data_IF_856901539661
#
_entry.id   IF_856901539661
#
_cell.length_a   1.000
_cell.length_b   1.000
_cell.length_c   1.000
_cell.angle_alpha   90.00
_cell.angle_beta   90.00
_cell.angle_gamma   90.00
#
_symmetry.space_group_name_H-M   'P 1'
#
loop_
_entity.id
_entity.type
_entity.pdbx_description
1 polymer ?
#
# COMPACT_ATOMS: atom_id res chain seq x y z
N UNK A 1 -29.92 -60.80 4.19
CA UNK A 1 -29.54 -59.37 4.44
C UNK A 1 -28.35 -58.99 5.39
N UNK A 2 -27.20 -59.51 5.24
CA UNK A 2 -26.27 -59.21 6.47
C UNK A 2 -26.08 -58.48 6.86
N UNK A 3 -25.99 -58.43 8.54
CA UNK A 3 -25.93 -57.43 9.47
C UNK A 3 -24.80 -57.15 9.91
N UNK A 4 -24.18 -55.98 10.02
CA UNK A 4 -22.53 -55.41 10.47
C UNK A 4 -22.97 -55.91 11.71
N UNK A 5 -22.03 -56.57 12.78
CA UNK A 5 -22.07 -56.48 14.28
C UNK A 5 -21.02 -56.25 14.37
N UNK A 6 -20.60 -55.64 15.83
CA UNK A 6 -19.34 -55.12 16.33
C UNK A 6 -19.40 -56.02 17.72
N UNK A 7 -18.68 -56.75 18.15
CA UNK A 7 -18.04 -57.77 18.88
C UNK A 7 -17.69 -56.39 19.81
N UNK A 8 -17.93 -56.38 21.45
CA UNK A 8 -17.66 -55.57 22.24
C UNK A 8 -16.57 -55.57 23.11
N UNK A 9 -15.48 -54.79 23.02
CA UNK A 9 -14.04 -54.79 24.05
C UNK A 9 -14.47 -54.50 25.45
N UNK A 10 -15.84 -54.82 26.07
CA UNK A 10 -15.86 -54.13 27.56
C UNK A 10 -15.63 -56.55 27.90
N UNK A 11 -14.52 -56.38 28.31
CA UNK A 11 -14.11 -57.49 29.28
C UNK A 11 -13.85 -57.11 30.74
N UNK A 12 -14.89 -57.41 31.22
CA UNK A 12 -14.55 -57.47 33.00
C UNK A 12 -13.57 -58.63 33.85
N UNK A 13 -12.65 -58.47 34.50
CA UNK A 13 -11.76 -59.25 35.15
C UNK A 13 -11.96 -59.56 36.15
N UNK A 14 -12.13 -60.67 37.06
CA UNK A 14 -12.57 -60.80 38.50
C UNK A 14 -11.17 -60.58 39.63
N UNK A 15 -11.81 -59.57 40.38
CA UNK A 15 -10.58 -59.08 41.87
C UNK A 15 -11.15 -60.44 42.51
N UNK A 16 -9.87 -61.22 43.22
CA UNK A 16 -10.28 -62.25 43.91
C UNK A 16 -9.46 -62.22 45.36
N UNK A 17 -10.00 -62.95 46.01
CA UNK A 17 -9.52 -62.65 47.64
C UNK A 17 -8.22 -63.77 47.62
N UNK A 18 -7.84 -64.53 47.04
CA UNK A 18 -6.87 -65.09 46.85
C UNK A 18 -6.40 -65.66 45.40
N UNK A 19 -4.77 -66.25 45.57
CA UNK A 19 -4.10 -66.81 44.00
C UNK A 19 -4.66 -67.84 43.18
N UNK A 20 -5.99 -67.72 43.30
CA UNK A 20 -6.80 -69.03 42.86
C UNK A 20 -7.75 -68.74 42.46
N UNK A 21 -8.45 -69.35 41.22
CA UNK A 21 -9.81 -69.15 40.07
C UNK A 21 -10.66 -69.87 41.28
N UNK A 22 -10.50 -71.15 42.11
CA UNK A 22 -11.58 -71.06 43.64
C UNK A 22 -11.53 -70.32 44.66
N UNK A 23 -10.93 -68.99 44.48
CA UNK A 23 -11.19 -68.17 45.69
C UNK A 23 -11.99 -66.97 45.58
N UNK A 24 -12.94 -66.47 46.33
CA UNK A 24 -14.41 -65.99 46.17
C UNK A 24 -14.04 -64.29 45.36
N UNK A 25 -14.77 -64.30 44.86
CA UNK A 25 -15.03 -62.67 43.76
C UNK A 25 -14.97 -61.75 44.63
N UNK A 26 -13.99 -60.77 45.05
CA UNK A 26 -14.12 -59.54 45.95
C UNK A 26 -14.55 -58.55 44.79
N UNK A 27 -14.74 -58.51 43.61
CA UNK A 27 -14.95 -57.24 42.90
C UNK A 27 -14.98 -57.74 41.04
N UNK A 28 -15.83 -57.15 40.54
CA UNK A 28 -15.40 -57.16 39.28
C UNK A 28 -15.09 -55.90 38.57
N UNK A 29 -13.71 -56.28 37.61
CA UNK A 29 -13.17 -54.76 37.32
C UNK A 29 -13.45 -54.63 35.88
N UNK A 30 -13.64 -53.56 35.39
CA UNK A 30 -13.55 -52.72 34.02
C UNK A 30 -12.12 -52.57 33.73
N UNK A 31 -12.16 -52.97 32.43
CA UNK A 31 -10.86 -52.93 31.39
C UNK A 31 -10.26 -51.41 31.47
N UNK A 32 -9.50 -50.88 31.86
CA UNK A 32 -8.59 -49.82 31.78
C UNK A 32 -8.51 -49.10 33.19
N UNK A 33 -8.95 -49.61 33.98
CA UNK A 33 -9.38 -49.00 35.46
C UNK A 33 -7.79 -49.06 35.76
N UNK A 34 -7.26 -47.86 36.32
CA UNK A 34 -5.83 -47.85 36.92
C UNK A 34 -5.97 -48.29 38.24
N UNK A 35 -4.64 -48.89 38.97
CA UNK A 35 -4.55 -49.95 40.33
C UNK A 35 -3.26 -49.60 39.89
N UNK A 36 -3.16 -49.83 42.20
CA UNK A 36 -2.04 -49.95 42.15
C UNK A 36 -1.33 -51.25 42.37
N UNK A 37 -0.55 -51.85 42.30
CA UNK A 37 0.45 -53.00 42.08
C UNK A 37 0.88 -52.75 43.99
N UNK A 38 0.63 -53.28 44.86
CA UNK A 38 1.11 -53.62 46.11
C UNK A 38 1.94 -55.03 46.21
N UNK A 39 2.12 -55.80 45.67
CA UNK A 39 2.54 -57.24 45.55
C UNK A 39 2.98 -57.38 44.15
N UNK A 40 4.12 -58.00 43.70
CA UNK A 40 4.28 -58.60 42.37
C UNK A 40 4.05 -59.97 42.38
N UNK A 41 4.05 -60.43 40.95
CA UNK A 41 3.68 -61.62 40.40
C UNK A 41 3.79 -62.39 41.58
N UNK A 42 3.41 -63.83 42.41
CA UNK A 42 3.65 -64.89 42.73
C UNK A 42 4.27 -65.92 41.99
N UNK A 43 4.43 -67.37 42.55
CA UNK A 43 4.70 -68.09 41.35
C UNK A 43 3.18 -68.61 40.88
N UNK A 44 2.22 -68.40 41.36
CA UNK A 44 0.80 -68.82 40.52
C UNK A 44 0.61 -68.30 39.56
N UNK A 45 1.23 -66.56 39.22
CA UNK A 45 0.61 -66.03 38.20
C UNK A 45 0.33 -65.06 38.28
N UNK A 46 -0.41 -64.56 40.29
CA UNK A 46 -1.21 -63.52 40.78
C UNK A 46 -0.41 -62.34 41.35
N UNK A 47 -1.19 -61.34 41.38
CA UNK A 47 -0.44 -60.04 41.54
C UNK A 47 -1.23 -59.30 42.72
N UNK A 48 -0.84 -59.11 43.88
CA UNK A 48 -1.91 -58.33 44.61
C UNK A 48 -1.67 -56.49 44.04
N UNK A 49 -3.43 -55.93 44.19
CA UNK A 49 -3.49 -54.92 43.51
C UNK A 49 -4.49 -53.71 44.25
N UNK A 50 -4.56 -52.85 44.82
CA UNK A 50 -5.34 -52.02 45.20
C UNK A 50 -6.02 -51.05 44.18
N UNK A 51 -7.43 -50.84 44.32
CA UNK A 51 -8.25 -50.13 42.84
C UNK A 51 -8.26 -48.78 44.03
N UNK A 52 -8.47 -47.67 43.31
CA UNK A 52 -8.74 -46.13 43.56
C UNK A 52 -9.99 -46.44 44.64
N UNK A 53 -10.82 -47.47 44.51
CA UNK A 53 -12.11 -47.17 45.94
C UNK A 53 -11.78 -48.01 46.61
N UNK A 54 -10.19 -48.19 47.32
CA UNK A 54 -9.81 -49.13 48.28
C UNK A 54 -10.09 -50.42 48.20
N UNK A 55 -11.09 -51.37 47.05
CA UNK A 55 -10.92 -52.74 46.96
C UNK A 55 -9.39 -53.27 47.21
N UNK A 56 -8.97 -54.50 47.48
CA UNK A 56 -7.95 -54.91 47.56
C UNK A 56 -8.38 -56.64 47.52
N UNK A 57 -7.09 -57.03 46.44
CA UNK A 57 -6.89 -58.53 46.08
C UNK A 57 -6.43 -58.96 45.24
N UNK A 58 -6.10 -60.44 44.57
CA UNK A 58 -5.39 -61.05 43.76
C UNK A 58 -6.00 -60.84 42.54
N UNK A 59 -5.28 -60.50 41.16
CA UNK A 59 -5.38 -60.85 39.58
C UNK A 59 -4.47 -61.31 39.03
N UNK A 60 -5.10 -61.80 38.23
CA UNK A 60 -3.83 -62.82 36.84
C UNK A 60 -2.55 -61.46 36.72
N UNK A 61 -1.72 -61.73 36.64
CA UNK A 61 -0.50 -60.31 36.23
C UNK A 61 -0.87 -60.36 34.77
N UNK A 62 -1.41 -61.48 33.65
CA UNK A 62 -1.36 -61.56 32.45
C UNK A 62 -2.62 -60.44 31.98
N UNK A 63 -3.52 -59.79 33.01
CA UNK A 63 -4.37 -58.59 32.87
C UNK A 63 -4.11 -57.65 33.29
N UNK A 64 -2.85 -57.38 33.90
CA UNK A 64 -2.32 -55.90 33.91
C UNK A 64 -1.15 -55.51 33.09
N UNK A 65 -1.32 -54.17 32.20
CA UNK A 65 -0.71 -53.96 31.33
C UNK A 65 0.03 -52.57 31.80
N UNK A 66 1.53 -52.70 31.61
CA UNK A 66 1.76 -51.19 31.99
C UNK A 66 1.54 -49.86 31.41
N UNK A 67 0.69 -49.94 30.23
CA UNK A 67 0.82 -48.98 29.23
C UNK A 67 -1.46 -48.48 29.39
N UNK A 68 -1.15 -47.22 29.69
CA UNK A 68 -2.90 -46.98 29.38
C UNK A 68 -3.45 -47.51 28.12
N UNK A 69 -5.29 -47.96 29.23
CA UNK A 69 -5.87 -48.52 27.64
C UNK A 69 -5.86 -47.36 26.50
N UNK A 70 -5.96 -48.63 25.58
CA UNK A 70 -5.94 -47.72 24.06
C UNK A 70 -7.32 -46.22 23.69
N UNK A 71 -8.05 -46.93 24.98
CA UNK A 71 -9.28 -45.61 25.02
C UNK A 71 -8.92 -44.34 25.70
N UNK A 72 -8.20 -44.56 26.56
CA UNK A 72 -7.21 -43.35 27.38
C UNK A 72 -6.63 -42.61 26.45
N UNK A 73 -5.72 -43.49 25.21
CA UNK A 73 -4.81 -43.07 24.67
C UNK A 73 -5.48 -42.29 23.31
N UNK A 74 -6.82 -43.07 22.89
CA UNK A 74 -7.56 -42.14 21.63
C UNK A 74 -8.05 -40.69 22.15
N UNK A 75 -8.62 -40.82 23.26
CA UNK A 75 -9.07 -39.68 24.30
C UNK A 75 -8.15 -38.66 24.19
N UNK A 76 -7.15 -38.91 25.05
CA UNK A 76 -5.62 -38.15 24.53
C UNK A 76 -5.42 -37.60 23.17
N UNK A 77 -5.18 -38.36 22.32
CA UNK A 77 -4.90 -38.07 20.92
C UNK A 77 -5.66 -37.22 20.04
N UNK A 78 -7.22 -37.57 20.36
CA UNK A 78 -8.81 -36.73 19.93
C UNK A 78 -8.32 -35.51 20.57
N UNK A 79 -7.84 -35.02 21.88
CA UNK A 79 -7.77 -33.90 22.28
C UNK A 79 -6.80 -32.92 22.06
N UNK A 80 -5.83 -34.02 22.30
CA UNK A 80 -4.74 -33.19 21.62
C UNK A 80 -4.64 -32.68 19.63
N UNK A 81 -5.31 -33.56 18.78
CA UNK A 81 -6.05 -33.61 17.79
C UNK A 81 -6.67 -31.65 17.56
N UNK A 82 -8.14 -31.73 18.39
CA UNK A 82 -9.53 -30.64 18.40
C UNK A 82 -8.14 -29.52 19.12
N UNK A 83 -7.01 -29.48 19.61
CA UNK A 83 -6.51 -28.42 20.15
C UNK A 83 -5.87 -27.93 18.97
N UNK A 84 -4.87 -28.81 18.24
CA UNK A 84 -4.14 -28.68 17.61
C UNK A 84 -4.95 -27.61 15.79
N UNK A 85 -5.89 -28.21 15.67
CA UNK A 85 -6.86 -28.10 15.00
C UNK A 85 -7.13 -26.49 15.12
N UNK A 86 -7.39 -26.60 16.21
CA UNK A 86 -8.16 -24.96 16.79
C UNK A 86 -6.78 -23.46 16.38
N UNK A 87 -5.51 -24.53 17.16
CA UNK A 87 -4.44 -23.77 16.85
C UNK A 87 -4.11 -23.00 15.63
N UNK A 88 -4.16 -24.67 14.84
CA UNK A 88 -3.95 -24.13 13.20
C UNK A 88 -5.15 -23.48 12.78
N UNK A 89 -6.29 -23.09 13.08
CA UNK A 89 -7.26 -22.15 12.28
C UNK A 89 -6.86 -21.03 13.07
N UNK A 90 -6.71 -20.64 14.20
CA UNK A 90 -6.20 -18.73 14.53
C UNK A 90 -5.04 -18.67 13.66
N UNK A 91 -4.01 -19.38 13.75
CA UNK A 91 -2.78 -19.35 12.93
C UNK A 91 -3.15 -18.73 11.58
N UNK A 92 -4.26 -19.56 10.81
CA UNK A 92 -4.28 -19.32 9.46
C UNK A 92 -4.96 -17.90 9.57
N UNK A 93 -5.94 -17.82 10.61
CA UNK A 93 -6.88 -16.05 10.36
C UNK A 93 -5.69 -15.07 10.81
N UNK A 94 -4.80 -15.21 11.75
CA UNK A 94 -3.76 -14.20 12.18
C UNK A 94 -2.86 -14.45 10.70
N UNK A 95 -2.30 -15.26 10.05
CA UNK A 95 -1.86 -15.00 8.84
C UNK A 95 -2.42 -14.35 7.52
N UNK A 96 -4.01 -14.56 7.44
CA UNK A 96 -4.58 -13.81 6.52
C UNK A 96 -4.62 -12.19 7.19
N UNK A 97 -4.77 -11.91 7.95
CA UNK A 97 -4.91 -10.52 8.88
C UNK A 97 -3.78 -10.19 8.44
N UNK A 98 -2.32 -10.60 8.63
CA UNK A 98 -1.27 -9.99 8.30
C UNK A 98 -1.01 -9.78 6.59
N UNK A 99 -1.35 -10.57 6.00
CA UNK A 99 -1.37 -10.34 4.80
C UNK A 99 -2.15 -9.51 3.99
N UNK A 100 -3.13 -9.24 4.98
CA UNK A 100 -4.23 -8.01 4.53
C UNK A 100 -3.22 -6.55 4.84
N UNK A 101 -3.14 -6.37 6.29
CA UNK A 101 -2.19 -5.56 6.98
C UNK A 101 -1.15 -5.10 5.46
N UNK A 102 -0.31 -5.81 5.39
CA UNK A 102 0.49 -5.92 4.40
C UNK A 102 0.29 -5.43 3.29
N UNK A 103 -0.84 -6.26 2.24
CA UNK A 103 -0.93 -5.03 0.96
C UNK A 103 -1.56 -4.03 1.15
N UNK A 104 -2.12 -3.57 2.79
CA UNK A 104 -3.01 -1.79 2.48
C UNK A 104 -1.46 -1.33 2.70
N UNK A 105 -0.44 -1.71 3.84
CA UNK A 105 0.61 -0.98 3.61
C UNK A 105 1.38 -0.87 2.38
N UNK A 106 1.62 -1.58 1.36
CA UNK A 106 1.80 -1.52 -0.04
C UNK A 106 1.01 -0.27 -0.49
N UNK A 107 -0.06 -0.29 -0.51
CA UNK A 107 -1.03 0.58 -1.34
C UNK A 107 -0.93 1.71 -0.69
N UNK A 108 -0.61 2.15 0.51
CA UNK A 108 -0.32 3.56 1.15
C UNK A 108 0.98 3.91 1.17
N UNK A 109 1.81 3.16 0.63
CA UNK A 109 3.37 3.57 0.76
C UNK A 109 3.14 4.07 -0.59
N UNK A 110 2.61 3.72 -2.00
CA UNK A 110 2.28 3.60 -3.29
C UNK A 110 1.98 5.09 -3.66
N UNK A 111 0.64 5.30 -2.64
CA UNK A 111 -0.04 6.55 -2.70
C UNK A 111 0.25 7.55 -2.19
N UNK A 112 1.38 7.97 -1.22
CA UNK A 112 2.36 8.35 -0.69
C UNK A 112 3.42 8.95 -1.41
N UNK A 113 4.09 8.03 -2.11
CA UNK A 113 4.87 8.55 -3.34
C UNK A 113 4.59 9.30 -4.38
N UNK A 114 3.05 8.64 -4.89
CA UNK A 114 2.74 9.57 -5.99
C UNK A 114 1.84 11.04 -5.32
N UNK A 115 1.71 10.89 -4.25
CA UNK A 115 0.84 12.45 -3.33
C UNK A 115 2.09 13.26 -3.59
N UNK A 116 3.39 12.53 -3.15
CA UNK A 116 4.82 13.70 -2.99
C UNK A 116 4.84 13.56 -3.89
N UNK A 117 5.17 12.87 -5.51
CA UNK A 117 5.41 13.31 -6.84
C UNK A 117 4.29 14.28 -7.41
N UNK A 118 3.35 14.18 -7.12
CA UNK A 118 2.27 15.25 -7.47
C UNK A 118 2.27 16.87 -7.11
N UNK A 119 2.92 16.55 -5.60
CA UNK A 119 3.07 17.67 -5.13
C UNK A 119 3.90 18.58 -5.69
N UNK A 120 5.39 18.07 -5.49
CA UNK A 120 6.87 18.00 -6.22
C UNK A 120 6.35 18.71 -7.66
N UNK A 121 5.47 17.97 -8.38
CA UNK A 121 5.31 18.79 -9.78
C UNK A 121 4.50 20.06 -10.26
N UNK A 122 3.36 20.17 -9.12
CA UNK A 122 2.25 21.05 -8.03
C UNK A 122 3.76 22.40 -8.07
N UNK A 123 4.34 21.98 -7.36
CA UNK A 123 5.27 23.34 -7.06
C UNK A 123 6.04 23.75 -8.07
N UNK A 124 6.68 22.50 -8.93
CA UNK A 124 7.39 23.32 -10.11
C UNK A 124 6.84 23.93 -10.96
N UNK A 125 5.49 23.69 -11.49
CA UNK A 125 4.72 23.93 -12.23
C UNK A 125 4.30 25.66 -11.86
N UNK A 126 4.15 26.11 -10.29
CA UNK A 126 3.66 26.73 -9.62
C UNK A 126 4.97 27.65 -9.78
N UNK A 127 6.35 27.47 -9.94
CA UNK A 127 7.73 28.01 -10.20
C UNK A 127 7.30 28.69 -11.56
N UNK A 128 7.28 27.79 -12.26
CA UNK A 128 7.09 27.83 -14.10
C UNK A 128 6.41 29.26 -14.40
N UNK A 129 4.93 29.07 -13.99
CA UNK A 129 3.51 29.86 -14.16
C UNK A 129 4.02 31.34 -13.71
N UNK A 130 4.69 31.63 -12.57
CA UNK A 130 5.65 32.74 -11.94
C UNK A 130 6.60 33.31 -13.11
N UNK A 131 7.18 32.28 -13.06
CA UNK A 131 8.26 33.03 -14.35
C UNK A 131 7.80 33.15 -15.50
N UNK A 132 6.67 32.69 -15.95
CA UNK A 132 6.19 32.66 -17.69
C UNK A 132 5.38 33.70 -17.45
N UNK A 133 5.07 34.60 -15.78
CA UNK A 133 4.25 35.52 -16.05
C UNK A 133 5.24 36.94 -16.11
N UNK A 134 6.16 36.91 -15.45
CA UNK A 134 7.02 37.96 -15.42
C UNK A 134 7.69 37.96 -16.51
N UNK A 135 8.37 37.08 -17.13
CA UNK A 135 8.32 37.14 -18.79
C UNK A 135 7.66 37.45 -19.87
N UNK A 136 6.07 37.44 -19.36
CA UNK A 136 5.13 38.33 -20.06
C UNK A 136 4.86 39.84 -20.03
N UNK A 137 5.19 39.93 -18.65
CA UNK A 137 5.08 41.64 -17.97
C UNK A 137 6.60 42.05 -18.62
N UNK A 138 7.65 41.60 -18.26
CA UNK A 138 8.83 42.07 -18.88
C UNK A 138 8.78 42.40 -20.69
N UNK A 139 8.06 41.74 -21.58
CA UNK A 139 7.82 41.27 -22.73
C UNK A 139 6.77 42.91 -22.85
N UNK A 140 6.16 42.54 -21.84
CA UNK A 140 4.93 43.86 -23.09
C UNK A 140 5.63 45.22 -22.50
N UNK A 141 6.57 45.40 -21.14
CA UNK A 141 7.10 46.43 -20.71
C UNK A 141 8.05 46.87 -21.97
N UNK A 142 9.23 45.97 -22.89
CA UNK A 142 10.00 46.06 -23.46
C UNK A 142 8.87 46.54 -25.06
N UNK A 143 7.68 46.31 -25.58
CA UNK A 143 6.88 46.56 -26.15
C UNK A 143 6.78 47.77 -26.06
N UNK A 144 5.93 48.30 -25.45
CA UNK A 144 5.83 49.64 -24.49
C UNK A 144 6.60 50.67 -24.77
N UNK A 145 7.86 50.11 -24.50
CA UNK A 145 9.08 50.87 -24.63
C UNK A 145 9.57 51.32 -26.49
N UNK A 146 9.81 49.86 -27.12
CA UNK A 146 9.55 49.83 -28.40
C UNK A 146 8.74 50.58 -29.42
N UNK A 147 7.75 51.12 -28.95
CA UNK A 147 6.79 51.52 -29.44
C UNK A 147 6.52 52.55 -29.26
N UNK A 148 6.89 52.99 -27.70
CA UNK A 148 7.14 55.38 -27.49
C UNK A 148 8.58 55.43 -28.31
N UNK A 149 9.61 54.60 -28.50
CA UNK A 149 10.63 55.19 -29.04
C UNK A 149 10.17 55.02 -30.59
N UNK A 150 9.40 54.11 -31.26
CA UNK A 150 9.34 54.23 -32.78
C UNK A 150 8.01 55.62 -32.67
N UNK A 151 7.41 55.64 -32.21
CA UNK A 151 6.89 56.73 -32.15
C UNK A 151 7.66 58.35 -31.95
N UNK A 152 8.53 58.42 -31.38
CA UNK A 152 8.97 59.46 -30.87
C UNK A 152 9.99 59.76 -32.31
N UNK A 153 10.76 58.65 -32.81
CA UNK A 153 11.18 58.66 -34.24
C UNK A 153 10.30 58.78 -35.52
N UNK A 154 9.12 58.66 -35.23
CA UNK A 154 8.38 58.95 -36.27
C UNK A 154 7.75 60.88 -36.10
N UNK A 155 7.47 60.96 -34.97
CA UNK A 155 7.29 62.71 -34.65
C UNK A 155 8.50 63.39 -35.06
N UNK A 156 9.72 63.10 -34.61
CA UNK A 156 11.04 64.15 -34.85
C UNK A 156 11.06 63.83 -36.19
N UNK A 157 10.88 62.53 -37.35
CA UNK A 157 11.16 62.77 -38.64
C UNK A 157 10.08 63.29 -39.67
N UNK A 158 8.61 63.53 -38.90
CA UNK A 158 7.66 64.14 -39.26
C UNK A 158 8.21 65.73 -38.76
N UNK A 159 8.73 66.37 -38.05
CA UNK A 159 8.86 67.40 -37.64
C UNK A 159 10.04 67.69 -38.25
N UNK A 160 10.93 67.45 -39.25
CA UNK A 160 12.03 67.58 -40.15
C UNK A 160 11.39 67.69 -41.57
N UNK A 161 10.48 66.71 -41.74
CA UNK A 161 10.07 66.75 -43.07
C UNK A 161 8.95 68.07 -43.12
N UNK A 162 8.59 68.77 -41.96
CA UNK A 162 7.49 69.53 -42.12
C UNK A 162 8.23 71.06 -41.87
N UNK A 163 9.28 70.90 -41.30
CA UNK A 163 10.40 72.43 -41.40
C UNK A 163 11.06 72.00 -43.07
N UNK A 164 11.42 71.16 -43.73
CA UNK A 164 12.27 70.92 -44.87
C UNK A 164 11.06 71.67 -45.98
N UNK A 165 9.61 71.17 -45.56
CA UNK A 165 8.59 71.47 -46.46
C UNK A 165 7.74 72.87 -46.68
N UNK A 166 8.04 73.37 -45.60
CA UNK A 166 7.58 74.78 -45.09
C UNK A 166 8.49 75.57 -45.35
N UNK A 167 10.09 75.42 -45.35
CA UNK A 167 11.06 76.27 -45.69
C UNK A 167 10.49 76.26 -47.01
N UNK A 168 10.51 75.41 -47.62
CA UNK A 168 10.85 75.19 -49.53
C UNK A 168 9.33 76.28 -49.88
N UNK A 169 8.69 75.66 -49.41
CA UNK A 169 6.86 76.71 -49.27
C UNK A 169 7.25 77.95 -48.99
N UNK A 170 7.74 78.81 -48.27
CA UNK A 170 8.10 79.98 -47.89
C UNK A 170 9.21 80.98 -49.01
N UNK A 171 10.27 79.52 -49.59
CA UNK A 171 10.84 79.98 -50.44
C UNK A 171 10.33 80.41 -51.71
N UNK A 172 9.35 79.34 -52.36
CA UNK A 172 8.38 79.51 -53.35
C UNK A 172 8.44 80.99 -53.74
N UNK A 173 7.11 81.07 -52.53
CA UNK A 173 6.75 82.49 -52.24
C UNK A 173 7.61 83.85 -52.31
N UNK A 174 8.15 83.40 -51.89
CA UNK A 174 9.17 84.79 -51.79
C UNK A 174 9.91 84.88 -53.60
N UNK A 175 10.21 83.41 -54.06
CA UNK A 175 10.87 84.02 -55.43
C UNK A 175 9.71 84.14 -56.67
N UNK A 176 8.65 83.81 -56.01
CA UNK A 176 7.42 84.25 -57.07
C UNK A 176 7.07 85.61 -57.07
N UNK A 177 7.34 86.51 -55.84
CA UNK A 177 7.01 87.24 -55.23
C UNK A 177 7.86 88.54 -56.01
N UNK A 178 9.45 88.13 -55.82
CA UNK A 178 10.26 88.84 -56.24
C UNK A 178 10.75 88.63 -57.49
N UNK A 179 10.52 87.88 -58.29
CA UNK A 179 11.35 87.26 -59.75
C UNK A 179 10.06 88.32 -60.26
N UNK A 180 8.87 89.27 -60.57
CA UNK A 180 8.62 89.46 -60.98
C UNK A 180 8.41 91.18 -60.82
N UNK A 181 9.46 91.68 -59.62
CA UNK A 181 9.92 92.60 -59.65
C UNK A 181 11.42 93.33 -59.78
N UNK A 182 12.09 92.08 -60.33
CA UNK A 182 13.27 92.30 -60.93
C UNK A 182 13.28 92.34 -62.73
N UNK A 183 12.45 93.06 -63.47
CA UNK A 183 12.29 93.76 -64.37
C UNK A 183 13.34 93.36 -64.89
N UNK A 184 14.14 92.71 -65.61
CA UNK A 184 14.79 92.65 -66.84
C UNK A 184 14.84 93.83 -67.59
N UNK A 185 16.17 95.07 -67.66
CA UNK A 185 15.69 96.25 -68.04
C UNK A 185 16.27 95.61 -69.77
N UNK A 186 15.12 95.50 -70.69
CA UNK A 186 15.59 95.09 -71.82
C UNK A 186 16.00 96.39 -72.41
N UNK A 187 17.95 96.35 -72.93
CA UNK A 187 18.57 97.13 -73.38
C UNK A 187 17.74 96.96 -74.74
N UNK A 188 16.99 97.76 -75.26
CA UNK A 188 15.95 98.23 -76.80
C UNK A 188 17.35 99.15 -76.97
N UNK A 189 18.48 98.74 -78.44
CA UNK A 189 18.91 100.35 -79.30
C UNK A 189 19.51 99.11 -80.05
N UNK A 190 18.72 99.21 -81.41
CA UNK A 190 17.91 100.12 -82.25
C UNK A 190 19.10 100.38 -83.29
N UNK A 191 19.31 100.38 -84.45
CA UNK A 191 19.86 100.29 -85.87
C UNK A 191 19.96 98.83 -86.69
N UNK A 192 19.86 99.16 -87.91
CA UNK A 192 19.45 99.61 -89.03
C UNK A 192 20.41 98.93 -90.18
N UNK A 193 19.54 98.88 -91.46
CA UNK A 193 19.93 98.73 -92.70
C UNK A 193 20.68 96.87 -93.17
N UNK A 194 20.26 96.24 -94.10
CA UNK A 194 19.76 96.58 -95.39
C UNK A 194 18.96 95.64 -95.97
#
# INVERSE_FOLDING_TARGET
>A
MARTAYVTDKVEVPLRSGESERTKIVKMLENGIPVSVLQESTENGYTYIQTNNGAEGFILSRYLTGEPSARTQLEAATKKLEALQEENKLLKTAQATGQEAGKERDRLSTELSELQQTAANAIQLKQQRDQLQERVIAVERELQQLKRENQALTDSSNQDWFLYGGGLALFGVLLGFILPKLSWRRRSSGWDSF
#
